data_IF_140289975363
#
_entry.id   IF_140289975363
#
_cell.length_a   1.000
_cell.length_b   1.000
_cell.length_c   1.000
_cell.angle_alpha   90.00
_cell.angle_beta   90.00
_cell.angle_gamma   90.00
#
_symmetry.space_group_name_H-M   'P 1'
#
loop_
_entity.id
_entity.type
_entity.pdbx_description
1 polymer ?
#
# COMPACT_ATOMS: atom_id res chain seq x y z
N UNK A 1 -19.20 -27.37 13.77
CA UNK A 1 -17.90 -25.72 14.64
C UNK A 1 -18.57 -24.71 13.54
N UNK A 2 -18.51 -23.57 14.76
CA UNK A 2 -19.26 -22.13 14.33
C UNK A 2 -18.16 -21.65 12.88
N UNK A 3 -17.84 -21.17 12.57
CA UNK A 3 -16.45 -19.96 11.79
C UNK A 3 -16.90 -18.93 12.61
N UNK A 4 -15.83 -18.51 13.09
CA UNK A 4 -15.94 -16.77 13.60
C UNK A 4 -16.33 -15.96 12.95
N UNK A 5 -17.01 -15.37 13.04
CA UNK A 5 -17.59 -13.99 12.41
C UNK A 5 -17.03 -13.19 12.06
N UNK A 6 -16.67 -12.82 11.06
CA UNK A 6 -15.49 -11.44 10.59
C UNK A 6 -16.30 -10.52 11.71
N UNK A 7 -15.19 -10.23 12.36
CA UNK A 7 -15.09 -9.06 13.40
C UNK A 7 -15.19 -7.66 12.10
N UNK A 8 -16.24 -7.24 11.92
CA UNK A 8 -16.33 -5.69 11.66
C UNK A 8 -16.34 -4.91 12.59
N UNK A 9 -15.67 -3.95 12.46
CA UNK A 9 -15.70 -2.20 13.29
C UNK A 9 -16.85 -2.08 13.00
N UNK A 10 -17.75 -1.94 13.91
CA UNK A 10 -18.51 -1.16 13.49
C UNK A 10 -18.69 0.39 13.04
N UNK A 11 -19.53 0.77 12.12
CA UNK A 11 -19.49 1.98 11.37
C UNK A 11 -19.61 3.33 11.87
N UNK A 12 -20.02 3.22 13.48
CA UNK A 12 -19.73 4.44 14.50
C UNK A 12 -18.45 4.38 14.82
N UNK A 13 -17.26 3.69 14.76
CA UNK A 13 -16.13 2.90 15.36
C UNK A 13 -15.24 3.58 14.28
N UNK A 14 -15.37 3.76 13.40
CA UNK A 14 -14.66 3.86 11.42
C UNK A 14 -14.68 5.42 11.42
N UNK A 15 -13.26 5.91 10.90
CA UNK A 15 -12.76 7.29 10.85
C UNK A 15 -13.80 7.97 9.82
N UNK A 16 -13.91 8.89 9.87
CA UNK A 16 -14.99 9.71 9.56
C UNK A 16 -14.58 9.66 7.73
N UNK A 17 -13.70 9.66 7.58
CA UNK A 17 -12.78 9.20 5.81
C UNK A 17 -13.54 8.59 5.18
N UNK A 18 -14.01 6.99 5.65
CA UNK A 18 -14.10 5.88 5.15
C UNK A 18 -15.27 5.34 6.07
N UNK A 19 -15.99 6.27 6.33
CA UNK A 19 -17.46 5.98 6.92
C UNK A 19 -18.59 5.45 5.64
N UNK A 20 -18.45 5.71 4.30
CA UNK A 20 -19.22 5.25 3.38
C UNK A 20 -18.40 4.68 2.08
N UNK A 21 -16.77 3.99 2.78
CA UNK A 21 -16.39 3.07 1.74
C UNK A 21 -16.97 1.92 1.81
N UNK A 22 -16.72 0.81 0.89
CA UNK A 22 -17.69 -0.02 0.80
C UNK A 22 -16.84 -1.57 1.79
N UNK A 23 -15.71 -1.10 1.96
CA UNK A 23 -14.88 -2.14 3.21
C UNK A 23 -15.62 -2.86 3.73
N UNK A 24 -16.11 -3.97 4.03
CA UNK A 24 -16.54 -4.73 4.97
C UNK A 24 -17.99 -4.70 5.29
N UNK A 25 -18.54 -3.79 4.24
CA UNK A 25 -20.02 -3.79 3.65
C UNK A 25 -19.99 -4.80 2.52
N UNK A 26 -21.30 -5.20 2.68
CA UNK A 26 -21.77 -6.30 1.62
C UNK A 26 -22.42 -5.52 0.51
N UNK A 27 -21.74 -5.66 -1.04
CA UNK A 27 -21.83 -5.46 -1.76
C UNK A 27 -22.02 -6.12 -3.32
N UNK A 28 -23.20 -5.59 -4.02
CA UNK A 28 -23.14 -6.35 -5.27
C UNK A 28 -22.10 -5.81 -6.12
N UNK A 29 -22.05 -7.38 -7.10
CA UNK A 29 -20.93 -7.59 -7.96
C UNK A 29 -21.44 -6.42 -9.12
N UNK A 30 -21.09 -5.73 -9.92
CA UNK A 30 -21.56 -4.94 -11.08
C UNK A 30 -21.37 -5.65 -12.44
N UNK A 31 -22.17 -5.89 -13.28
CA UNK A 31 -22.23 -6.85 -14.50
C UNK A 31 -21.67 -5.72 -15.78
N UNK A 32 -21.21 -4.51 -15.45
CA UNK A 32 -21.30 -3.76 -16.26
C UNK A 32 -20.35 -2.43 -16.17
N UNK A 33 -19.23 -1.98 -16.60
CA UNK A 33 -18.50 -0.76 -16.55
C UNK A 33 -19.01 0.41 -15.72
N UNK A 34 -18.33 0.95 -14.73
CA UNK A 34 -19.23 1.90 -13.61
C UNK A 34 -17.80 2.49 -13.20
N UNK A 35 -17.39 3.55 -13.71
CA UNK A 35 -16.33 4.09 -13.04
C UNK A 35 -16.99 4.90 -11.49
N UNK A 36 -18.18 5.13 -11.19
CA UNK A 36 -18.67 5.64 -10.07
C UNK A 36 -18.11 4.95 -8.97
N UNK A 37 -17.83 3.55 -8.86
CA UNK A 37 -17.68 2.10 -8.08
C UNK A 37 -16.41 2.76 -7.42
N UNK A 38 -15.27 3.52 -7.92
CA UNK A 38 -14.37 3.66 -7.31
C UNK A 38 -14.11 4.91 -6.06
N UNK A 39 -13.77 4.92 -4.67
CA UNK A 39 -13.56 5.63 -3.92
C UNK A 39 -12.34 6.11 -3.27
N UNK A 40 -12.24 7.32 -3.67
CA UNK A 40 -11.09 8.08 -3.35
C UNK A 40 -11.24 8.64 -1.71
N UNK A 41 -10.04 8.14 -1.09
CA UNK A 41 -9.27 8.45 0.33
C UNK A 41 -7.99 9.60 0.43
N UNK A 42 -8.88 10.39 1.23
CA UNK A 42 -7.85 11.42 0.96
C UNK A 42 -6.76 11.21 2.06
N UNK A 43 -5.43 11.53 1.73
CA UNK A 43 -3.95 11.44 2.14
C UNK A 43 -3.23 12.56 3.18
N UNK A 44 -4.46 13.51 3.08
CA UNK A 44 -4.00 14.85 4.02
C UNK A 44 -4.44 13.76 5.45
N UNK A 45 -5.72 12.94 5.19
CA UNK A 45 -6.02 12.78 6.78
C UNK A 45 -5.04 11.75 7.86
N UNK A 46 -4.16 11.08 7.49
CA UNK A 46 -3.30 10.40 7.71
C UNK A 46 -1.85 11.34 7.90
N UNK A 47 -1.66 12.52 7.24
CA UNK A 47 -0.03 12.93 6.95
C UNK A 47 -0.42 13.97 7.88
N UNK A 48 -1.35 14.59 7.96
CA UNK A 48 -1.44 15.61 9.29
C UNK A 48 -0.65 15.23 10.57
N UNK A 49 -1.50 14.24 11.40
CA UNK A 49 -0.83 13.44 12.77
C UNK A 49 0.55 13.43 12.62
N UNK A 50 1.27 12.78 11.71
CA UNK A 50 2.23 12.65 11.32
C UNK A 50 3.47 13.65 10.90
N UNK A 51 2.79 14.77 10.82
CA UNK A 51 3.72 15.89 10.75
C UNK A 51 4.11 16.40 9.23
N UNK A 52 3.61 15.42 7.90
CA UNK A 52 3.29 15.80 6.68
C UNK A 52 2.68 16.85 6.05
N UNK A 53 3.31 18.06 5.59
CA UNK A 53 3.06 18.67 4.75
C UNK A 53 2.27 18.59 3.38
N UNK A 54 1.30 18.23 2.45
CA UNK A 54 0.99 17.90 1.41
C UNK A 54 1.11 18.96 0.53
N UNK A 55 1.80 20.27 1.08
CA UNK A 55 2.66 21.05 0.02
C UNK A 55 4.02 20.78 -0.12
N UNK A 56 4.31 20.16 0.53
CA UNK A 56 5.95 20.22 1.03
C UNK A 56 6.61 18.49 1.42
N UNK A 57 6.23 17.71 0.64
CA UNK A 57 6.02 16.15 0.96
C UNK A 57 7.72 16.31 1.02
N UNK A 58 8.43 15.53 2.40
CA UNK A 58 9.73 15.30 2.57
C UNK A 58 10.14 13.83 1.97
N UNK A 59 9.62 13.41 1.12
CA UNK A 59 9.92 12.39 -0.01
C UNK A 59 9.05 12.50 -1.26
N UNK A 60 9.90 11.72 -2.57
CA UNK A 60 9.26 11.39 -3.60
C UNK A 60 8.99 9.60 -3.48
N UNK A 61 8.04 9.27 -4.08
CA UNK A 61 7.53 7.77 -4.19
C UNK A 61 6.60 7.52 -5.19
N UNK A 62 5.75 6.52 -5.19
CA UNK A 62 4.92 5.97 -5.72
C UNK A 62 4.53 4.51 -4.79
N UNK A 63 2.72 4.13 -5.43
CA UNK A 63 2.50 3.31 -4.70
C UNK A 63 2.13 2.35 -6.14
N UNK A 64 2.83 1.18 -6.09
CA UNK A 64 2.75 0.19 -7.21
C UNK A 64 1.83 -1.24 -6.78
N UNK A 65 0.45 -1.35 -7.87
CA UNK A 65 -0.49 -2.44 -7.18
C UNK A 65 -0.73 -3.45 -8.80
N UNK A 66 -0.60 -4.84 -8.38
CA UNK A 66 -0.89 -5.70 -9.27
C UNK A 66 -2.40 -6.64 -9.51
N UNK A 67 -3.08 -6.08 -10.22
CA UNK A 67 -4.39 -6.69 -10.57
C UNK A 67 -4.44 -7.64 -11.61
N UNK A 68 -4.42 -9.51 -10.82
CA UNK A 68 -3.56 -10.45 -11.77
C UNK A 68 -5.19 -10.74 -12.44
N UNK A 69 -6.46 -10.00 -12.40
CA UNK A 69 -7.73 -10.79 -12.70
C UNK A 69 -8.31 -9.66 -13.77
N UNK A 70 -7.62 -8.58 -14.39
CA UNK A 70 -8.01 -7.77 -15.40
C UNK A 70 -9.24 -8.13 -16.38
N UNK A 71 -10.04 -8.25 -16.52
CA UNK A 71 -11.22 -9.19 -17.73
C UNK A 71 -11.82 -8.30 -18.39
N UNK A 72 -11.81 -8.61 -19.47
CA UNK A 72 -13.28 -7.97 -20.51
C UNK A 72 -13.72 -8.40 -21.43
N UNK A 73 -14.72 -8.03 -22.58
CA UNK A 73 -14.76 -9.15 -23.73
C UNK A 73 -14.40 -7.98 -24.92
N UNK A 74 -14.12 -8.83 -25.90
CA UNK A 74 -13.82 -8.12 -27.39
C UNK A 74 -15.51 -7.67 -28.17
N UNK A 75 -15.15 -6.79 -29.24
CA UNK A 75 -16.24 -6.83 -30.56
C UNK A 75 -17.33 -8.12 -30.33
N UNK A 76 -16.39 -9.47 -30.67
CA UNK A 76 -17.30 -10.63 -30.86
C UNK A 76 -17.71 -11.24 -29.68
N UNK A 77 -17.34 -10.82 -27.95
CA UNK A 77 -17.59 -11.58 -27.08
C UNK A 77 -16.87 -12.45 -26.69
N UNK A 78 -15.72 -12.05 -27.15
CA UNK A 78 -14.60 -13.36 -26.46
C UNK A 78 -14.00 -12.48 -25.23
N UNK A 79 -13.41 -13.66 -24.06
CA UNK A 79 -13.02 -12.66 -23.11
C UNK A 79 -11.61 -11.96 -23.78
N UNK A 80 -10.95 -11.43 -22.88
CA UNK A 80 -9.44 -10.95 -22.69
C UNK A 80 -9.05 -11.32 -20.76
N UNK A 81 -7.79 -11.36 -20.90
CA UNK A 81 -7.54 -11.76 -19.09
C UNK A 81 -6.23 -10.98 -19.14
N UNK A 82 -5.29 -10.25 -18.47
CA UNK A 82 -4.55 -8.93 -18.51
C UNK A 82 -3.60 -9.56 -17.06
N UNK A 83 -2.75 -9.22 -16.49
CA UNK A 83 -2.26 -8.75 -15.60
C UNK A 83 -2.40 -7.02 -15.56
N UNK A 84 -2.61 -6.00 -14.62
CA UNK A 84 -2.58 -4.89 -14.77
C UNK A 84 -1.70 -4.64 -13.76
N UNK A 85 -0.27 -3.53 -14.03
CA UNK A 85 0.30 -3.21 -13.05
C UNK A 85 -0.30 -1.67 -13.12
N UNK A 86 -0.01 -1.01 -12.14
CA UNK A 86 -0.90 0.33 -11.55
C UNK A 86 0.31 0.98 -10.97
N UNK A 87 0.90 2.62 -11.18
CA UNK A 87 1.80 3.26 -10.33
C UNK A 87 1.21 4.92 -10.60
N UNK A 88 0.66 5.32 -8.78
CA UNK A 88 0.40 6.39 -8.45
C UNK A 88 1.01 6.97 -7.94
N UNK A 89 1.54 8.43 -8.03
CA UNK A 89 2.48 9.14 -7.49
C UNK A 89 2.13 9.32 -5.86
N UNK A 90 3.59 9.23 -4.74
CA UNK A 90 2.61 9.31 -3.95
C UNK A 90 2.17 10.76 -2.94
N UNK A 91 2.68 11.63 -4.08
CA UNK A 91 2.09 12.70 -4.35
C UNK A 91 0.77 13.00 -4.76
N UNK A 92 -0.24 12.22 -5.18
CA UNK A 92 -1.39 12.16 -5.67
C UNK A 92 -2.55 12.79 -4.17
N UNK A 93 -3.22 13.54 -4.60
CA UNK A 93 -4.26 13.90 -2.88
C UNK A 93 -4.64 12.40 -2.27
N UNK A 94 -4.91 11.58 -3.58
CA UNK A 94 -6.07 10.56 -2.60
C UNK A 94 -5.10 8.86 -3.09
N UNK A 95 -5.18 8.26 -1.77
CA UNK A 95 -5.16 6.49 -2.17
C UNK A 95 -6.72 6.45 -2.85
N UNK A 96 -7.05 5.12 -3.29
CA UNK A 96 -8.28 4.17 -3.94
C UNK A 96 -8.36 3.43 -2.83
N UNK A 97 -9.48 3.64 -2.02
CA UNK A 97 -9.51 2.03 -1.69
C UNK A 97 -9.78 0.67 -2.28
N UNK A 98 -9.07 0.02 -1.69
CA UNK A 98 -8.87 -1.73 -2.19
C UNK A 98 -10.22 -2.68 -2.90
N UNK A 99 -10.99 -2.34 -2.11
CA UNK A 99 -12.26 -2.80 -2.43
C UNK A 99 -13.44 -2.25 -3.75
N UNK A 100 -13.15 -0.87 -3.59
CA UNK A 100 -14.14 -0.27 -4.43
C UNK A 100 -13.28 -0.23 -5.66
N UNK A 101 -12.04 -0.44 -5.54
CA UNK A 101 -10.88 -1.03 -6.85
C UNK A 101 -11.08 -1.97 -7.24
N UNK A 102 -11.24 -2.97 -6.60
CA UNK A 102 -11.52 -4.80 -6.66
C UNK A 102 -12.83 -4.47 -7.49
N UNK A 103 -13.95 -4.00 -7.53
CA UNK A 103 -15.33 -3.79 -8.02
C UNK A 103 -15.26 -3.22 -8.93
N UNK A 104 -14.52 -2.02 -9.33
CA UNK A 104 -14.35 -1.46 -10.47
C UNK A 104 -13.97 -2.37 -11.52
N UNK A 105 -12.74 -2.75 -10.99
CA UNK A 105 -12.14 -3.74 -12.38
C UNK A 105 -12.66 -4.95 -12.67
N UNK A 106 -13.94 -5.38 -11.42
CA UNK A 106 -14.71 -6.33 -12.07
C UNK A 106 -16.38 -6.07 -12.78
N UNK A 107 -16.59 -4.98 -12.88
CA UNK A 107 -17.51 -4.20 -13.36
C UNK A 107 -17.16 -3.94 -15.32
N UNK A 108 -15.64 -4.51 -15.65
CA UNK A 108 -14.83 -4.33 -16.93
C UNK A 108 -15.24 -5.96 -17.47
N UNK A 109 -15.69 -7.19 -16.56
CA UNK A 109 -15.48 -8.12 -16.85
C UNK A 109 -16.36 -8.53 -18.25
N UNK A 110 -17.96 -8.13 -18.00
CA UNK A 110 -18.96 -8.14 -18.75
C UNK A 110 -19.06 -7.23 -20.36
N UNK A 111 -18.37 -6.01 -19.89
CA UNK A 111 -18.06 -4.78 -20.69
C UNK A 111 -17.20 -5.25 -22.18
N UNK A 112 -17.97 -5.03 -23.60
CA UNK A 112 -16.99 -4.59 -24.56
C UNK A 112 -16.08 -3.48 -24.67
N UNK A 113 -14.99 -3.79 -25.60
CA UNK A 113 -13.75 -2.94 -25.40
C UNK A 113 -13.34 -3.24 -26.99
N UNK A 114 -12.95 -2.60 -28.28
CA UNK A 114 -12.66 -2.46 -29.39
C UNK A 114 -11.20 -2.86 -29.42
N UNK A 115 -10.38 -3.08 -28.07
CA UNK A 115 -9.11 -3.45 -28.19
C UNK A 115 -8.34 -3.14 -26.55
N UNK A 116 -7.44 -3.31 -26.79
CA UNK A 116 -6.23 -3.34 -25.15
C UNK A 116 -6.44 -2.06 -24.79
N UNK A 117 -6.06 -0.67 -26.02
CA UNK A 117 -5.43 0.45 -25.88
C UNK A 117 -6.53 0.84 -24.96
N UNK A 118 -7.99 0.67 -25.43
CA UNK A 118 -9.23 1.37 -25.19
C UNK A 118 -9.45 1.26 -23.55
N UNK A 119 -9.02 -0.17 -23.25
CA UNK A 119 -9.77 -0.84 -21.98
C UNK A 119 -8.51 0.51 -20.75
N UNK A 120 -7.09 -0.28 -21.27
CA UNK A 120 -5.83 0.98 -20.73
C UNK A 120 -5.62 2.29 -20.54
N UNK A 121 -6.73 3.10 -21.30
CA UNK A 121 -7.19 4.42 -21.25
C UNK A 121 -8.27 4.91 -20.51
N UNK A 122 -8.89 3.61 -20.67
CA UNK A 122 -10.40 3.76 -19.52
C UNK A 122 -9.49 3.74 -18.24
N UNK A 123 -8.81 3.10 -17.42
CA UNK A 123 -8.24 2.60 -16.74
C UNK A 123 -7.62 3.87 -16.35
N UNK A 124 -6.48 4.61 -17.03
CA UNK A 124 -5.71 5.57 -16.92
C UNK A 124 -6.67 6.74 -16.43
N UNK A 125 -7.20 7.02 -17.28
CA UNK A 125 -8.55 8.21 -17.23
C UNK A 125 -9.51 8.36 -15.53
N UNK A 126 -10.11 7.10 -15.49
CA UNK A 126 -10.89 6.88 -13.89
C UNK A 126 -10.11 6.42 -12.90
N UNK A 127 -9.03 5.94 -13.04
CA UNK A 127 -7.94 5.91 -11.18
C UNK A 127 -7.10 7.62 -11.38
N UNK A 128 -7.16 8.07 -12.81
CA UNK A 128 -6.52 9.99 -12.13
C UNK A 128 -7.73 10.64 -11.95
N UNK A 129 -9.13 10.34 -12.36
CA UNK A 129 -9.61 11.29 -11.58
C UNK A 129 -10.40 10.80 -10.11
N UNK A 130 -9.88 9.95 -9.52
CA UNK A 130 -10.14 9.55 -8.15
C UNK A 130 -8.88 9.39 -7.46
N UNK A 131 -7.73 9.42 -7.96
CA UNK A 131 -6.31 9.71 -7.05
C UNK A 131 -6.19 11.14 -7.36
N UNK A 132 -6.70 12.06 -8.40
CA UNK A 132 -6.81 13.63 -8.47
C UNK A 132 -5.17 13.67 -8.63
N UNK A 133 -4.35 12.72 -9.53
CA UNK A 133 -2.74 12.95 -10.11
C UNK A 133 -3.17 11.69 -11.23
N UNK A 134 -2.21 12.27 -12.62
CA UNK A 134 -2.09 10.46 -13.21
C UNK A 134 -1.61 9.52 -12.61
N UNK A 135 -2.44 8.14 -13.34
CA UNK A 135 -1.53 7.30 -13.15
C UNK A 135 -1.57 6.33 -14.55
N UNK A 136 -0.24 5.61 -13.86
CA UNK A 136 0.30 4.73 -15.36
C UNK A 136 0.06 3.47 -15.32
N UNK A 137 -0.77 3.17 -16.31
CA UNK A 137 -1.74 1.52 -16.45
C UNK A 137 -0.41 0.72 -17.30
N UNK A 138 -0.04 -0.70 -17.21
CA UNK A 138 0.20 -1.00 -17.53
C UNK A 138 -0.29 -2.64 -17.81
N UNK A 139 -0.45 -2.63 -19.22
CA UNK A 139 -1.48 -4.71 -19.34
C UNK A 139 -0.55 -5.36 -19.71
N UNK A 140 -0.06 -6.32 -18.45
CA UNK A 140 0.98 -7.01 -19.24
C UNK A 140 0.14 -8.53 -19.17
N UNK A 141 0.69 -9.23 -20.29
CA UNK A 141 0.43 -10.76 -20.19
C UNK A 141 0.55 -11.49 -19.20
N UNK A 142 -0.39 -12.84 -18.98
CA UNK A 142 -0.01 -13.38 -17.63
C UNK A 142 1.12 -14.75 -17.16
N UNK A 143 1.91 -14.38 -18.32
CA UNK A 143 3.61 -14.79 -18.07
C UNK A 143 4.29 -14.38 -18.23
N UNK A 144 4.40 -12.68 -18.91
CA UNK A 144 5.29 -11.60 -18.40
C UNK A 144 6.41 -12.13 -17.21
N UNK A 145 7.37 -11.67 -17.81
CA UNK A 145 8.82 -12.10 -16.65
C UNK A 145 8.95 -11.23 -15.40
N UNK A 146 7.73 -9.93 -15.94
CA UNK A 146 8.13 -8.82 -15.11
C UNK A 146 6.94 -9.02 -13.54
N UNK A 147 6.25 -10.05 -13.66
CA UNK A 147 5.22 -10.67 -12.49
C UNK A 147 6.53 -11.80 -11.81
N UNK A 148 7.36 -11.94 -12.12
CA UNK A 148 8.26 -12.73 -10.72
C UNK A 148 8.83 -11.89 -9.93
N UNK A 149 8.49 -12.39 -8.72
CA UNK A 149 9.07 -11.94 -7.21
C UNK A 149 10.09 -11.95 -6.69
N UNK A 150 10.82 -10.91 -6.86
CA UNK A 150 12.18 -10.75 -6.60
C UNK A 150 12.36 -10.87 -5.49
N UNK A 151 13.87 -11.55 -4.40
CA UNK A 151 14.38 -11.15 -3.76
C UNK A 151 14.80 -9.76 -2.95
N UNK A 152 14.08 -9.17 -1.93
CA UNK A 152 14.72 -8.40 -1.12
C UNK A 152 16.16 -8.07 -1.10
N UNK A 153 16.73 -7.13 -1.55
CA UNK A 153 18.33 -7.00 -1.25
C UNK A 153 18.49 -6.55 0.45
N UNK A 154 20.20 -6.97 0.60
CA UNK A 154 21.01 -6.60 1.95
C UNK A 154 20.26 -7.89 2.96
N UNK A 155 20.86 -7.21 4.18
CA UNK A 155 20.54 -8.30 5.56
C UNK A 155 19.00 -8.25 6.09
N UNK A 156 19.10 -9.74 6.08
CA UNK A 156 17.23 -9.88 6.56
C UNK A 156 17.48 -9.87 8.31
N UNK A 157 16.64 -8.92 8.97
CA UNK A 157 16.79 -8.78 10.91
C UNK A 157 15.88 -9.97 11.09
N UNK A 158 15.00 -10.78 10.13
CA UNK A 158 13.77 -11.74 11.00
C UNK A 158 14.39 -12.48 11.80
N UNK A 159 15.66 -13.09 11.71
CA UNK A 159 16.31 -14.08 12.38
C UNK A 159 16.84 -13.52 14.07
N UNK A 160 16.99 -12.09 14.17
CA UNK A 160 17.58 -11.42 15.76
C UNK A 160 17.67 -12.05 16.82
N UNK A 161 17.97 -12.55 17.68
CA UNK A 161 17.36 -12.64 18.92
C UNK A 161 16.77 -11.69 19.80
N UNK A 162 15.85 -10.99 19.62
CA UNK A 162 15.13 -9.97 20.25
C UNK A 162 13.65 -10.16 21.00
N UNK A 163 13.10 -9.60 22.31
CA UNK A 163 12.45 -9.28 23.02
C UNK A 163 11.60 -8.44 22.44
N UNK A 164 10.22 -8.58 22.21
CA UNK A 164 9.35 -7.59 22.24
C UNK A 164 8.56 -7.23 22.74
N UNK A 165 8.13 -6.33 23.32
CA UNK A 165 7.23 -5.74 24.86
C UNK A 165 6.21 -4.71 24.40
N UNK A 166 6.52 -3.87 22.90
CA UNK A 166 5.23 -2.98 22.42
C UNK A 166 4.69 -3.16 21.09
N UNK A 167 3.98 -3.04 21.25
CA UNK A 167 2.87 -3.63 19.17
C UNK A 167 2.24 -2.24 18.99
N UNK A 168 2.71 -1.25 19.39
CA UNK A 168 2.04 0.13 19.03
C UNK A 168 3.18 1.03 18.40
N UNK A 169 3.31 1.60 17.59
CA UNK A 169 4.23 2.48 16.65
C UNK A 169 4.88 3.16 17.77
N UNK A 170 6.21 2.68 18.41
CA UNK A 170 6.68 2.95 18.92
C UNK A 170 8.00 3.89 18.72
N UNK A 171 8.42 5.02 18.18
CA UNK A 171 9.79 5.27 17.24
C UNK A 171 10.67 5.89 17.91
N UNK A 172 10.68 5.58 19.55
CA UNK A 172 11.76 5.87 20.48
C UNK A 172 12.77 4.75 20.35
N UNK A 173 11.88 3.42 19.88
CA UNK A 173 12.90 2.20 19.86
C UNK A 173 14.00 2.24 18.56
N UNK A 174 13.55 3.25 18.02
CA UNK A 174 15.21 3.97 17.16
C UNK A 174 16.25 4.38 17.50
N UNK A 175 17.53 4.03 17.26
CA UNK A 175 18.71 4.47 17.52
C UNK A 175 19.58 4.21 16.34
N UNK A 176 20.83 4.85 16.90
CA UNK A 176 21.92 5.01 15.44
C UNK A 176 22.75 5.21 16.51
N UNK A 177 23.99 4.79 15.65
CA UNK A 177 25.28 4.73 16.20
C UNK A 177 25.88 6.50 14.74
N UNK A 178 26.06 7.37 15.50
CA UNK A 178 26.26 8.99 14.70
C UNK A 178 27.79 8.48 14.70
N UNK A 179 28.97 8.08 15.49
CA UNK A 179 29.93 7.83 15.27
C UNK A 179 30.71 7.12 14.02
N UNK A 180 29.33 6.09 13.54
CA UNK A 180 29.72 4.99 11.99
C UNK A 180 28.80 5.30 11.12
N UNK A 181 29.20 6.03 9.84
CA UNK A 181 28.59 6.45 8.99
C UNK A 181 28.33 5.25 7.91
N UNK A 182 27.48 4.26 7.68
CA UNK A 182 27.07 3.10 7.00
C UNK A 182 26.74 3.94 5.33
N UNK A 183 26.69 2.73 4.42
CA UNK A 183 25.51 2.93 3.17
C UNK A 183 24.77 1.19 3.75
N UNK A 184 23.71 1.03 3.61
CA UNK A 184 23.28 -0.26 3.82
C UNK A 184 22.00 -0.69 3.39
N UNK A 185 21.74 -1.88 3.18
CA UNK A 185 20.30 -2.29 2.53
C UNK A 185 20.01 -3.66 3.69
N UNK A 186 18.67 -2.96 4.63
CA UNK A 186 18.38 -3.78 5.58
C UNK A 186 16.77 -4.21 5.24
N UNK A 187 16.28 -5.41 5.47
CA UNK A 187 14.40 -5.58 5.30
C UNK A 187 14.62 -6.65 5.93
N UNK A 188 13.14 -6.83 6.55
CA UNK A 188 12.49 -7.22 7.40
C UNK A 188 11.06 -8.13 7.20
N UNK A 189 10.77 -9.20 7.10
CA UNK A 189 9.39 -9.95 6.85
C UNK A 189 8.65 -9.90 7.60
N UNK A 190 8.47 -9.13 8.47
CA UNK A 190 7.48 -9.22 10.19
C UNK A 190 6.99 -8.01 10.53
N UNK A 191 6.83 -7.18 9.23
CA UNK A 191 6.17 -5.55 9.34
C UNK A 191 4.83 -6.33 9.22
N UNK A 192 3.80 -5.57 10.07
CA UNK A 192 2.10 -6.36 10.36
C UNK A 192 1.02 -5.20 10.50
N UNK A 193 0.72 -4.71 10.16
CA UNK A 193 -0.68 -3.78 10.54
C UNK A 193 -1.50 -4.44 10.55
N UNK A 194 -2.95 -3.82 10.80
CA UNK A 194 -3.87 -4.30 10.69
C UNK A 194 -5.08 -3.42 9.37
N UNK A 195 -5.90 -3.87 8.88
CA UNK A 195 -7.10 -2.96 8.17
C UNK A 195 -7.52 -2.04 9.12
N UNK A 196 -7.77 -0.86 8.91
CA UNK A 196 -8.34 0.22 9.33
C UNK A 196 -10.05 0.21 10.01
N UNK A 197 -10.33 -0.58 8.75
CA UNK A 197 -12.20 -0.81 8.43
C UNK A 197 -12.38 -2.51 8.98
N UNK A 198 -11.71 -3.03 8.42
CA UNK A 198 -11.95 -4.82 9.25
C UNK A 198 -11.28 -4.96 10.21
N UNK A 199 -10.09 -4.33 10.73
CA UNK A 199 -9.84 -5.45 11.71
C UNK A 199 -8.51 -6.30 11.35
N UNK A 200 -8.78 -6.50 9.92
CA UNK A 200 -8.14 -8.00 9.19
C UNK A 200 -6.48 -7.87 9.34
N UNK A 201 -5.63 -8.37 9.93
CA UNK A 201 -3.97 -8.48 9.18
C UNK A 201 -3.84 -8.83 8.58
N UNK A 202 -2.36 -7.38 8.12
CA UNK A 202 -2.00 -7.37 6.43
C UNK A 202 -0.54 -7.55 6.97
N UNK A 203 -0.29 -8.29 6.51
CA UNK A 203 1.55 -8.62 6.29
C UNK A 203 2.42 -7.67 5.31
N UNK A 204 3.74 -7.47 5.41
CA UNK A 204 4.42 -6.94 4.59
C UNK A 204 5.68 -7.20 4.52
N UNK A 205 6.47 -6.88 3.73
CA UNK A 205 7.98 -7.24 3.78
C UNK A 205 8.72 -5.79 3.75
N UNK A 206 9.04 -5.16 4.04
CA UNK A 206 9.80 -3.65 4.60
C UNK A 206 11.34 -3.95 3.65
N UNK A 207 11.29 -3.24 2.84
CA UNK A 207 13.26 -2.55 2.83
C UNK A 207 13.63 -1.38 2.91
N UNK A 208 14.62 -1.43 3.84
CA UNK A 208 15.26 -0.26 3.25
C UNK A 208 16.64 0.16 3.51
N UNK A 209 17.05 1.09 2.38
CA UNK A 209 18.70 1.43 2.02
C UNK A 209 18.51 3.04 2.82
N UNK A 210 19.76 2.92 3.46
CA UNK A 210 20.04 4.06 3.73
C UNK A 210 21.63 4.74 3.78
N UNK A 211 21.41 5.82 3.54
CA UNK A 211 23.26 6.27 3.77
C UNK A 211 23.34 7.39 5.02
N UNK A 212 24.13 7.00 6.15
CA UNK A 212 23.84 7.70 7.74
C UNK A 212 24.31 6.74 8.93
N UNK A 213 24.09 7.34 10.11
CA UNK A 213 24.49 6.35 11.12
C UNK A 213 23.96 5.42 11.09
N UNK A 214 24.62 4.66 11.77
CA UNK A 214 24.28 3.20 11.92
C UNK A 214 23.22 2.45 12.63
N UNK A 215 22.21 2.16 11.60
CA UNK A 215 21.14 2.16 12.82
C UNK A 215 21.44 0.65 13.14
N UNK A 216 21.13 0.30 14.85
CA UNK A 216 20.75 -0.35 15.96
C UNK A 216 19.97 -1.50 15.20
N UNK A 217 19.76 -2.53 14.86
CA UNK A 217 19.55 -3.78 13.50
C UNK A 217 18.33 -4.56 14.80
N UNK A 218 18.87 -4.49 16.17
CA UNK A 218 17.87 -5.31 17.07
C UNK A 218 16.68 -4.19 17.22
N UNK A 219 16.93 -2.78 17.53
CA UNK A 219 15.76 -1.47 17.64
C UNK A 219 15.06 -1.37 16.31
N UNK A 220 15.95 -1.31 15.52
CA UNK A 220 15.27 -1.29 13.97
C UNK A 220 13.62 -2.42 13.94
N UNK A 221 14.56 -3.66 14.29
CA UNK A 221 13.64 -4.66 14.02
C UNK A 221 12.15 -4.74 15.35
N UNK A 222 12.51 -4.59 16.39
CA UNK A 222 11.79 -4.08 17.44
C UNK A 222 10.69 -2.98 16.88
N UNK A 223 10.99 -1.79 16.04
CA UNK A 223 10.27 -1.18 15.92
C UNK A 223 9.06 -1.39 15.05
N UNK A 224 9.66 -2.05 14.07
CA UNK A 224 8.82 -2.58 12.67
C UNK A 224 8.44 -3.92 13.43
N UNK A 225 8.11 -4.32 14.18
CA UNK A 225 6.91 -4.99 15.00
C UNK A 225 6.50 -4.12 16.05
N UNK A 226 6.69 -3.63 16.37
CA UNK A 226 5.36 -2.62 17.46
C UNK A 226 4.29 -2.16 16.17
N UNK A 227 3.99 -2.59 14.97
CA UNK A 227 2.97 -2.16 14.13
C UNK A 227 2.53 -2.78 14.33
N UNK A 228 1.98 -4.49 14.99
CA UNK A 228 1.49 -5.40 15.05
C UNK A 228 -0.13 -4.49 15.24
N UNK A 229 -0.46 -3.97 16.42
CA UNK A 229 -1.98 -3.28 16.49
C UNK A 229 -1.94 -2.32 15.74
N UNK A 230 -1.22 -1.51 14.86
CA UNK A 230 -1.86 -0.52 14.13
C UNK A 230 -2.66 -0.48 12.78
N UNK A 231 -3.36 0.31 12.71
CA UNK A 231 -4.36 0.05 11.99
C UNK A 231 -4.13 1.21 11.52
N UNK A 232 -3.76 0.94 10.25
CA UNK A 232 -3.68 1.86 9.29
C UNK A 232 -3.48 1.19 7.50
N UNK A 233 -3.72 2.19 6.43
CA UNK A 233 -3.23 1.24 5.17
C UNK A 233 -1.35 1.48 4.85
N UNK A 234 -1.35 0.49 3.77
CA UNK A 234 0.06 0.18 3.97
C UNK A 234 0.87 1.41 3.11
N UNK A 235 0.33 1.86 2.70
CA UNK A 235 0.74 3.29 2.37
C UNK A 235 1.18 4.62 3.49
N UNK A 236 0.23 4.33 4.22
CA UNK A 236 0.42 5.26 5.21
C UNK A 236 1.37 4.51 6.49
N UNK A 237 1.56 3.40 6.83
CA UNK A 237 2.52 3.10 7.05
C UNK A 237 3.97 3.46 6.60
N UNK A 238 4.39 3.00 5.37
CA UNK A 238 5.02 3.11 4.72
C UNK A 238 5.78 4.85 4.88
N UNK A 239 5.01 5.69 4.38
CA UNK A 239 5.11 7.26 5.04
C UNK A 239 5.79 7.44 6.35
N UNK A 240 4.97 6.65 7.37
CA UNK A 240 5.28 7.15 9.03
C UNK A 240 6.91 6.53 9.41
N UNK A 241 7.01 5.16 8.58
CA UNK A 241 8.34 4.71 8.71
C UNK A 241 9.43 5.70 8.24
N UNK A 242 8.97 6.31 6.98
CA UNK A 242 10.32 7.60 6.55
C UNK A 242 10.20 8.49 7.42
N UNK A 243 9.51 8.94 8.10
CA UNK A 243 9.37 10.06 8.79
C UNK A 243 10.19 9.76 10.42
N UNK A 244 9.18 8.91 10.57
CA UNK A 244 10.08 8.43 11.78
C UNK A 244 11.30 7.80 11.88
N UNK A 245 11.99 7.77 10.60
CA UNK A 245 13.56 7.00 10.44
C UNK A 245 14.15 8.41 10.03
N UNK A 246 13.86 9.58 9.32
CA UNK A 246 14.65 10.17 9.26
C UNK A 246 14.56 11.53 10.13
N UNK A 247 13.31 11.22 11.13
CA UNK A 247 13.50 12.23 12.51
C UNK A 247 14.59 11.58 13.90
N UNK A 248 14.53 9.96 13.55
CA UNK A 248 15.31 9.22 14.62
C UNK A 248 17.28 9.25 14.52
N UNK A 249 17.16 8.59 13.17
CA UNK A 249 18.04 8.45 12.51
C UNK A 249 19.17 9.56 11.84
N UNK A 250 17.98 10.10 10.74
CA UNK A 250 18.42 11.30 10.20
C UNK A 250 19.79 10.82 9.21
N UNK A 251 19.24 9.88 8.82
CA UNK A 251 20.36 9.42 6.96
C UNK A 251 20.27 10.73 6.30
N UNK A 252 21.64 11.14 5.83
CA UNK A 252 21.95 11.20 4.45
C UNK A 252 20.96 11.07 3.43
N UNK A 253 20.50 10.07 3.12
CA UNK A 253 20.05 9.66 2.49
C UNK A 253 18.77 8.29 2.44
N UNK A 254 17.38 8.10 2.72
CA UNK A 254 17.11 7.35 2.64
C UNK A 254 15.58 6.68 1.69
N UNK A 255 15.65 5.68 1.22
CA UNK A 255 14.50 4.76 0.76
C UNK A 255 13.77 3.42 1.60
N UNK A 256 12.74 3.89 1.91
CA UNK A 256 11.66 2.81 2.41
C UNK A 256 10.94 2.32 1.25
N UNK A 257 10.89 1.20 1.33
CA UNK A 257 9.37 0.55 0.43
C UNK A 257 9.34 -0.72 1.62
N UNK A 258 7.58 -1.38 0.69
CA UNK A 258 7.12 -2.10 1.39
C UNK A 258 6.27 -3.12 0.09
N UNK A 259 6.24 -4.21 0.21
CA UNK A 259 5.17 -5.12 -0.03
C UNK A 259 4.49 -5.90 0.56
#
# INVERSE_FOLDING_TARGET
MAHPTAVNVPDEARPETLKDAPLGRESAYPEHYDASLLFPIARAANRGPIGIDDAALPFVGEDEWHAFEVSWLDEAGKPWVRVARFRLPAASPNLIESKSWKLYLNSLNQSRFPDQAAVQATLERDLAAAAGAPVEVCLLELDDSELDVGRLPGECLDDLPISVEHYTPSPELLSADDADIVSEDLHSHLLKSNCPVTGQPDWGSVWIRYRGPRIDRERLLAYLISYRQHQDFHEHCVEHLFVDLMARVKPESLLVMAR
#
